data_IF_782183167150
#
_entry.id   IF_782183167150
#
_cell.length_a   1.000
_cell.length_b   1.000
_cell.length_c   1.000
_cell.angle_alpha   90.00
_cell.angle_beta   90.00
_cell.angle_gamma   90.00
#
_symmetry.space_group_name_H-M   'P 1'
#
loop_
_entity.id
_entity.type
_entity.pdbx_description
1 polymer ?
#
# COMPACT_ATOMS: atom_id res chain seq x y z
N UNK A 1 21.77 -21.87 7.81
CA UNK A 1 21.66 -20.94 8.13
C UNK A 1 22.50 -19.97 7.40
N UNK A 2 22.52 -19.37 5.79
CA UNK A 2 23.30 -18.38 5.20
C UNK A 2 22.72 -16.73 5.51
N UNK A 3 23.61 -16.31 6.16
CA UNK A 3 23.53 -14.88 6.69
C UNK A 3 24.28 -14.19 5.94
N UNK A 4 23.27 -13.50 5.04
CA UNK A 4 24.59 -12.19 4.07
C UNK A 4 24.32 -10.87 4.94
N UNK A 5 25.52 -10.60 5.08
CA UNK A 5 25.44 -9.19 5.89
C UNK A 5 25.56 -8.11 4.47
N UNK A 6 24.98 -7.75 4.33
CA UNK A 6 25.08 -6.19 3.16
C UNK A 6 25.10 -4.98 3.54
N UNK A 7 26.85 -4.36 3.65
CA UNK A 7 27.34 -3.25 3.82
C UNK A 7 27.02 -2.50 2.77
N UNK A 8 26.50 -1.38 3.06
CA UNK A 8 26.17 0.10 2.15
C UNK A 8 27.03 0.84 2.34
N UNK A 9 27.69 1.15 1.52
CA UNK A 9 29.03 2.25 1.97
C UNK A 9 28.84 3.51 1.16
N UNK A 10 27.90 4.05 2.56
CA UNK A 10 27.50 5.82 2.58
C UNK A 10 29.10 6.33 1.95
N UNK A 11 29.37 6.81 0.98
CA UNK A 11 30.33 7.23 0.56
C UNK A 11 29.90 8.96 0.88
N UNK A 12 31.11 9.25 2.32
CA UNK A 12 31.63 10.45 2.71
C UNK A 12 32.09 10.33 4.24
N UNK A 13 33.28 9.67 4.61
CA UNK A 13 34.37 10.74 5.62
C UNK A 13 33.71 11.52 6.61
N UNK A 14 32.72 11.14 7.14
CA UNK A 14 32.48 11.86 9.07
C UNK A 14 31.44 11.07 9.63
N UNK A 15 32.11 10.18 10.56
CA UNK A 15 31.97 9.44 12.02
C UNK A 15 30.40 8.49 12.09
N UNK A 16 29.78 8.70 10.39
CA UNK A 16 28.36 8.33 10.75
C UNK A 16 28.43 6.67 10.32
N UNK A 17 28.14 5.82 11.76
CA UNK A 17 27.82 3.97 11.61
C UNK A 17 27.55 3.79 10.14
N UNK A 18 28.29 3.01 9.47
CA UNK A 18 28.10 1.73 8.83
C UNK A 18 26.77 1.38 8.86
N UNK A 19 25.78 0.97 8.41
CA UNK A 19 24.55 1.19 8.09
C UNK A 19 24.29 -0.51 7.64
N UNK A 20 25.12 -1.42 8.46
CA UNK A 20 25.11 -2.66 8.32
C UNK A 20 23.25 -3.70 8.25
N UNK A 21 22.93 -4.23 6.98
CA UNK A 21 21.87 -4.90 7.12
C UNK A 21 22.17 -6.21 6.79
N UNK A 22 21.77 -7.25 8.28
CA UNK A 22 21.76 -8.23 8.35
C UNK A 22 20.20 -8.52 7.53
N UNK A 23 20.51 -10.26 6.62
CA UNK A 23 19.69 -10.33 6.21
C UNK A 23 19.71 -11.95 6.05
N UNK A 24 18.28 -13.18 6.50
CA UNK A 24 18.45 -14.10 6.67
C UNK A 24 17.19 -14.32 5.73
N UNK A 25 17.67 -15.20 4.89
CA UNK A 25 16.70 -16.09 3.86
C UNK A 25 16.14 -17.20 4.09
N UNK A 26 16.46 -17.93 4.87
CA UNK A 26 15.88 -18.69 5.55
C UNK A 26 14.44 -18.45 6.10
N UNK A 27 14.03 -17.27 6.69
CA UNK A 27 12.87 -16.61 7.38
C UNK A 27 12.34 -15.41 6.44
N UNK A 28 13.01 -14.79 5.27
CA UNK A 28 12.59 -13.89 4.36
C UNK A 28 12.70 -12.47 5.46
N UNK A 29 13.44 -12.46 6.37
CA UNK A 29 13.69 -11.38 7.06
C UNK A 29 15.12 -10.56 6.88
N UNK A 30 14.59 -9.33 7.05
CA UNK A 30 16.16 -8.48 7.78
C UNK A 30 16.15 -7.48 8.49
N UNK A 31 16.99 -6.98 8.76
CA UNK A 31 17.21 -6.11 10.36
C UNK A 31 18.94 -5.52 10.25
N UNK A 32 18.96 -4.05 10.36
CA UNK A 32 19.74 -3.56 10.94
C UNK A 32 20.94 -3.77 12.22
N UNK A 33 19.80 -4.85 13.20
CA UNK A 33 20.13 -5.51 14.20
C UNK A 33 21.00 -6.97 13.96
N UNK A 34 22.21 -7.49 14.21
CA UNK A 34 22.37 -9.12 13.68
C UNK A 34 21.79 -9.98 14.83
N UNK A 35 22.02 -9.54 16.04
CA UNK A 35 21.20 -10.40 16.90
C UNK A 35 19.70 -10.80 16.97
N UNK A 36 19.11 -9.77 16.30
CA UNK A 36 17.30 -9.97 16.07
C UNK A 36 17.22 -10.81 14.97
N UNK A 37 18.22 -10.83 13.43
CA UNK A 37 17.88 -11.38 12.59
C UNK A 37 18.55 -13.26 13.22
N UNK A 38 19.49 -13.24 13.42
CA UNK A 38 20.30 -14.73 13.51
C UNK A 38 19.42 -15.44 15.24
N UNK A 39 18.87 -14.33 16.16
CA UNK A 39 18.18 -15.11 17.28
C UNK A 39 16.51 -14.71 17.88
N UNK A 40 16.28 -13.61 16.84
CA UNK A 40 15.27 -13.04 17.48
C UNK A 40 13.74 -13.32 16.63
N UNK A 41 14.31 -14.34 15.66
CA UNK A 41 13.08 -14.60 14.86
C UNK A 41 11.71 -15.18 15.28
N UNK A 42 11.52 -15.74 16.28
CA UNK A 42 10.48 -16.41 17.33
C UNK A 42 9.80 -15.20 17.89
N UNK A 43 10.71 -14.16 18.10
CA UNK A 43 9.80 -12.93 18.62
C UNK A 43 9.08 -12.34 17.52
N UNK A 44 9.85 -12.27 16.70
CA UNK A 44 9.10 -11.53 15.46
C UNK A 44 7.72 -12.68 15.03
N UNK A 45 7.59 -13.49 15.05
CA UNK A 45 6.53 -14.52 14.77
C UNK A 45 5.54 -14.42 15.31
N UNK A 46 5.21 -13.43 16.71
CA UNK A 46 4.24 -13.20 17.96
C UNK A 46 3.59 -11.93 17.27
N UNK A 47 4.60 -10.82 16.41
CA UNK A 47 4.00 -9.52 16.28
C UNK A 47 4.23 -9.74 14.80
N UNK A 48 3.29 -9.63 14.09
CA UNK A 48 2.66 -9.87 12.46
C UNK A 48 3.23 -8.42 12.14
N UNK A 49 3.34 -6.95 12.94
CA UNK A 49 3.67 -5.99 12.65
C UNK A 49 5.39 -5.81 12.24
N UNK A 50 5.82 -6.26 13.16
CA UNK A 50 7.12 -6.35 13.18
C UNK A 50 7.63 -6.77 12.63
N UNK A 51 7.31 -8.23 11.78
CA UNK A 51 7.55 -9.30 11.21
C UNK A 51 7.29 -8.66 9.58
N UNK A 52 6.13 -8.21 9.47
CA UNK A 52 5.81 -7.51 8.12
C UNK A 52 6.69 -6.67 7.53
N UNK A 53 7.02 -5.28 8.24
CA UNK A 53 8.08 -4.56 8.92
C UNK A 53 9.50 -4.79 7.93
N UNK A 54 9.65 -6.22 8.95
CA UNK A 54 11.17 -6.99 8.74
C UNK A 54 11.17 -7.86 7.09
N UNK A 55 10.56 -8.08 6.71
CA UNK A 55 9.61 -9.14 5.64
C UNK A 55 9.81 -8.09 4.47
N UNK A 56 9.10 -6.83 4.39
CA UNK A 56 9.49 -5.45 3.40
C UNK A 56 10.56 -5.23 3.40
N UNK A 57 11.67 -4.92 4.48
CA UNK A 57 13.01 -4.74 3.86
C UNK A 57 13.44 -6.13 3.21
N UNK A 58 13.39 -7.37 3.72
CA UNK A 58 14.12 -8.44 2.68
C UNK A 58 13.71 -8.45 1.46
N UNK A 59 12.50 -7.75 1.23
CA UNK A 59 11.91 -7.87 -0.25
C UNK A 59 12.34 -6.55 -1.27
N UNK A 60 12.80 -5.51 -0.27
CA UNK A 60 13.41 -4.48 -0.85
C UNK A 60 14.76 -4.88 -1.46
N UNK A 61 15.34 -5.62 -0.24
CA UNK A 61 16.75 -6.15 -0.84
C UNK A 61 16.91 -7.51 -1.79
N UNK A 62 15.98 -8.27 -2.27
CA UNK A 62 15.81 -9.09 -3.12
C UNK A 62 15.45 -8.49 -4.04
N UNK A 63 14.72 -7.04 -4.14
CA UNK A 63 14.07 -6.39 -5.66
C UNK A 63 15.71 -6.31 -6.01
N UNK A 64 16.32 -5.08 -5.23
CA UNK A 64 17.48 -4.73 -5.91
C UNK A 64 19.09 -5.91 -6.22
N UNK A 65 18.54 -6.63 -5.73
CA UNK A 65 19.90 -7.30 -5.32
C UNK A 65 19.71 -8.73 -6.68
N UNK A 66 17.95 -9.39 -6.92
CA UNK A 66 17.50 -10.17 -7.62
C UNK A 66 18.67 -11.05 -8.19
N UNK A 67 19.81 -10.53 -9.00
CA UNK A 67 20.91 -11.23 -9.69
C UNK A 67 21.81 -12.31 -8.86
N UNK A 68 21.86 -12.00 -7.38
CA UNK A 68 22.85 -12.26 -6.48
C UNK A 68 22.29 -13.76 -5.53
N UNK A 69 21.12 -13.56 -5.46
CA UNK A 69 20.12 -14.27 -4.53
C UNK A 69 19.13 -14.98 -5.46
N UNK A 70 18.87 -16.54 -5.58
CA UNK A 70 18.24 -17.01 -5.98
C UNK A 70 16.48 -17.21 -4.99
N UNK A 71 15.46 -16.98 -5.56
CA UNK A 71 14.18 -17.11 -5.29
C UNK A 71 13.83 -18.25 -4.10
N UNK A 72 13.58 -17.36 -2.93
CA UNK A 72 13.08 -18.52 -1.58
C UNK A 72 12.31 -19.59 -2.20
N UNK A 73 12.20 -20.79 -2.11
CA UNK A 73 11.40 -22.11 -2.99
C UNK A 73 9.79 -21.41 -2.31
N UNK A 74 9.59 -20.80 -1.14
CA UNK A 74 8.27 -20.64 -0.39
C UNK A 74 7.53 -19.30 -1.05
N UNK A 75 8.17 -18.73 -1.85
CA UNK A 75 8.02 -17.27 -2.56
C UNK A 75 6.67 -17.21 -3.02
N UNK A 76 6.46 -17.89 -4.31
CA UNK A 76 5.84 -18.13 -5.25
C UNK A 76 4.41 -18.84 -4.82
N UNK A 77 4.34 -19.55 -3.81
CA UNK A 77 3.15 -20.16 -2.86
C UNK A 77 3.15 -18.96 -1.97
N UNK A 78 3.83 -18.29 -1.60
CA UNK A 78 3.25 -17.06 -0.33
C UNK A 78 2.94 -15.51 -1.35
N UNK A 79 3.59 -15.74 -2.85
CA UNK A 79 2.84 -14.77 -3.93
C UNK A 79 0.66 -14.70 -4.05
N UNK A 80 1.11 -16.25 -4.29
CA UNK A 80 -0.02 -16.40 -5.17
C UNK A 80 -1.29 -17.13 -3.46
N UNK A 81 -0.88 -17.11 -2.59
CA UNK A 81 -1.70 -17.07 -1.35
C UNK A 81 -1.95 -15.23 -0.80
N UNK A 82 -1.36 -14.47 -1.21
CA UNK A 82 -1.66 -13.43 -1.18
C UNK A 82 -2.54 -12.77 -2.19
N UNK A 83 -2.55 -13.47 -3.41
CA UNK A 83 -3.26 -12.78 -4.43
C UNK A 83 -4.61 -13.22 -4.11
N UNK A 84 -4.49 -14.40 -3.72
CA UNK A 84 -6.19 -15.05 -3.20
C UNK A 84 -6.73 -14.34 -2.59
N UNK A 85 -5.88 -13.97 -1.18
CA UNK A 85 -6.66 -13.14 -0.14
C UNK A 85 -6.79 -11.64 -0.89
N UNK A 86 -6.51 -11.05 -1.58
CA UNK A 86 -6.87 -9.85 -2.33
C UNK A 86 -8.34 -10.35 -3.33
N UNK A 87 -8.25 -11.29 -3.74
CA UNK A 87 -9.63 -11.58 -4.77
C UNK A 87 -10.66 -12.05 -3.86
N UNK A 88 -10.16 -12.91 -2.85
CA UNK A 88 -12.01 -13.23 -1.97
C UNK A 88 -12.07 -11.71 -1.10
N UNK A 89 -11.25 -11.01 -0.68
CA UNK A 89 -11.71 -9.42 -0.43
C UNK A 89 -12.23 -8.64 -0.92
N UNK A 90 -11.96 -8.42 -2.19
CA UNK A 90 -12.59 -8.06 -3.68
C UNK A 90 -13.94 -8.52 -3.62
N UNK A 91 -14.10 -9.85 -3.69
CA UNK A 91 -15.49 -10.60 -3.80
C UNK A 91 -16.27 -10.67 -2.18
N UNK A 92 -16.20 -10.29 -1.17
CA UNK A 92 -16.67 -10.17 0.06
C UNK A 92 -17.40 -8.76 -0.04
N UNK A 93 -16.15 -7.94 -0.20
CA UNK A 93 -16.12 -6.10 0.06
C UNK A 93 -16.77 -5.28 -1.25
N UNK A 94 -17.04 -5.59 -2.58
CA UNK A 94 -17.31 -5.66 -3.64
C UNK A 94 -16.86 -3.83 -3.52
N UNK A 95 -17.38 -3.02 -3.88
CA UNK A 95 -16.83 -1.64 -4.06
C UNK A 95 -16.39 -0.99 -2.53
N UNK A 96 -16.25 -1.87 -1.94
CA UNK A 96 -15.61 -1.33 -0.63
C UNK A 96 -14.23 -1.58 -0.23
N UNK A 97 -13.76 -2.74 -1.37
CA UNK A 97 -12.31 -3.11 -1.03
C UNK A 97 -11.42 -1.98 -1.09
N UNK A 98 -10.48 -2.22 -0.12
CA UNK A 98 -9.49 -1.09 -0.35
C UNK A 98 -8.29 -2.12 -0.28
N UNK A 99 -8.11 -3.23 -1.24
CA UNK A 99 -7.32 -3.70 -1.49
C UNK A 99 -6.31 -3.41 -2.69
N UNK A 100 -5.48 -3.02 -2.98
CA UNK A 100 -4.26 -2.49 -3.82
C UNK A 100 -4.95 -2.65 -5.16
N UNK A 101 -4.88 -4.06 -5.65
CA UNK A 101 -5.03 -4.37 -6.83
C UNK A 101 -6.73 -4.87 -7.00
N UNK A 102 -7.15 -4.72 -8.21
CA UNK A 102 -8.63 -4.79 -9.07
C UNK A 102 -8.58 -6.19 -9.11
N UNK A 103 -9.68 -6.87 -9.28
CA UNK A 103 -10.13 -8.26 -9.87
C UNK A 103 -8.96 -8.87 -10.68
N UNK A 104 -9.98 -8.30 -12.09
CA UNK A 104 -8.87 -8.18 -13.25
C UNK A 104 -7.71 -8.49 -13.40
N UNK A 105 -6.90 -7.09 -12.19
CA UNK A 105 -5.26 -7.27 -11.94
C UNK A 105 -4.81 -8.05 -11.56
N UNK A 106 -5.60 -8.96 -10.22
CA UNK A 106 -5.08 -10.36 -9.77
C UNK A 106 -4.96 -11.54 -10.88
N UNK A 107 -6.15 -11.14 -11.40
CA UNK A 107 -6.44 -12.47 -12.24
C UNK A 107 -4.99 -12.40 -13.19
N UNK A 108 -5.25 -11.11 -13.93
CA UNK A 108 -3.45 -10.77 -14.62
C UNK A 108 -2.56 -11.30 -13.89
N UNK A 109 -2.18 -10.98 -12.46
CA UNK A 109 -1.25 -11.00 -11.80
C UNK A 109 -1.08 -12.88 -11.66
N UNK A 110 -2.08 -13.52 -11.21
CA UNK A 110 -2.08 -15.02 -10.70
C UNK A 110 -1.84 -15.83 -12.83
N UNK A 111 -2.08 -15.33 -13.44
CA UNK A 111 -1.52 -15.61 -14.63
C UNK A 111 0.19 -15.60 -15.07
N UNK A 112 0.58 -14.56 -14.76
CA UNK A 112 2.05 -14.22 -14.43
C UNK A 112 2.60 -15.01 -13.58
N UNK A 113 2.36 -15.10 -12.34
CA UNK A 113 2.65 -16.24 -11.44
C UNK A 113 2.53 -17.51 -11.69
N UNK A 114 2.01 -17.87 -12.51
CA UNK A 114 1.84 -19.13 -12.74
C UNK A 114 3.00 -19.76 -13.64
N UNK A 115 2.80 -18.54 -14.95
CA UNK A 115 3.95 -18.78 -16.13
C UNK A 115 5.32 -19.25 -15.26
N UNK A 116 5.74 -18.23 -14.39
CA UNK A 116 6.67 -17.97 -13.42
C UNK A 116 7.11 -19.20 -12.84
N UNK A 117 6.05 -19.98 -12.36
CA UNK A 117 6.20 -21.46 -11.41
C UNK A 117 6.86 -22.44 -12.50
N UNK A 118 6.88 -22.19 -13.87
CA UNK A 118 7.75 -22.91 -14.81
C UNK A 118 9.26 -23.32 -14.47
N UNK A 119 9.69 -24.36 -14.66
CA UNK A 119 10.95 -24.76 -14.27
C UNK A 119 12.18 -24.18 -15.35
N UNK A 120 11.94 -23.76 -16.14
CA UNK A 120 12.50 -23.56 -17.04
C UNK A 120 13.02 -21.81 -16.74
N UNK A 121 12.39 -21.02 -15.35
CA UNK A 121 12.75 -19.67 -14.62
C UNK A 121 12.99 -20.24 -13.67
N UNK A 122 13.83 -21.18 -12.64
CA UNK A 122 14.45 -21.09 -11.44
C UNK A 122 15.29 -20.29 -11.38
N UNK A 123 16.05 -20.26 -11.82
CA UNK A 123 17.10 -19.62 -12.01
C UNK A 123 17.04 -18.31 -12.88
N UNK A 124 16.16 -17.42 -12.96
CA UNK A 124 15.68 -15.95 -13.96
C UNK A 124 15.90 -15.58 -12.64
N UNK A 125 16.53 -14.40 -13.22
CA UNK A 125 16.58 -13.07 -12.05
C UNK A 125 15.62 -11.96 -11.91
N UNK A 126 14.68 -12.23 -13.31
CA UNK A 126 13.65 -11.18 -13.62
C UNK A 126 12.55 -12.08 -12.94
N UNK A 127 12.33 -13.23 -12.70
CA UNK A 127 11.55 -14.25 -11.51
C UNK A 127 11.56 -13.61 -10.35
N UNK A 128 13.09 -13.46 -9.45
CA UNK A 128 13.06 -13.43 -8.02
C UNK A 128 12.61 -11.76 -8.06
N UNK A 129 12.98 -10.89 -9.12
CA UNK A 129 12.73 -9.52 -9.20
C UNK A 129 11.32 -9.40 -9.12
N UNK A 130 10.55 -9.59 -9.83
CA UNK A 130 9.13 -9.65 -10.29
C UNK A 130 8.46 -10.06 -8.79
N UNK A 131 8.53 -11.22 -8.24
CA UNK A 131 7.88 -11.83 -7.07
C UNK A 131 8.09 -10.70 -5.52
N UNK A 132 9.85 -10.30 -5.59
CA UNK A 132 10.45 -9.73 -4.76
C UNK A 132 9.47 -8.27 -4.75
N UNK A 133 9.81 -7.65 -5.65
CA UNK A 133 8.49 -6.15 -5.65
C UNK A 133 6.86 -6.74 -5.44
N UNK A 134 6.24 -7.55 -5.83
CA UNK A 134 4.56 -7.98 -5.45
C UNK A 134 5.06 -8.58 -4.06
N UNK A 135 5.70 -8.93 -3.51
CA UNK A 135 6.13 -9.19 -1.70
C UNK A 135 6.14 -8.02 -1.10
N UNK A 136 6.86 -7.17 -1.65
CA UNK A 136 7.27 -6.43 -1.07
C UNK A 136 5.86 -4.99 -0.93
N UNK A 137 5.29 -4.81 -2.36
CA UNK A 137 4.06 -4.36 -2.12
C UNK A 137 2.99 -4.91 -1.49
N UNK A 138 2.76 -6.32 -1.27
CA UNK A 138 1.75 -6.88 -0.22
C UNK A 138 2.17 -6.42 1.48
N UNK A 139 3.44 -6.51 1.40
CA UNK A 139 4.10 -6.15 2.85
C UNK A 139 3.62 -4.76 2.95
N UNK A 140 3.89 -3.68 2.34
CA UNK A 140 3.63 -2.28 2.35
C UNK A 140 2.17 -1.94 2.30
N UNK A 141 1.27 -2.68 1.78
CA UNK A 141 -0.35 -2.99 1.50
C UNK A 141 -0.73 -3.29 3.05
N UNK A 142 -0.05 -4.29 3.74
CA UNK A 142 -0.47 -5.15 4.82
C UNK A 142 -0.46 -3.72 6.39
N UNK A 143 0.86 -2.97 6.02
CA UNK A 143 1.39 -2.25 6.86
C UNK A 143 0.31 -0.94 6.96
N UNK A 144 0.08 -0.22 5.78
CA UNK A 144 -1.10 1.05 5.27
C UNK A 144 -2.25 0.50 6.14
N UNK A 145 -3.00 -0.79 5.64
CA UNK A 145 -4.37 -1.08 5.86
C UNK A 145 -4.62 -1.01 7.75
N UNK A 146 -3.89 -1.42 8.67
CA UNK A 146 -2.92 -0.95 9.57
C UNK A 146 -3.28 0.48 10.24
N UNK A 147 -2.69 1.42 9.55
CA UNK A 147 -2.39 2.68 9.93
C UNK A 147 -4.13 3.49 9.49
N UNK A 148 -4.74 2.52 8.38
CA UNK A 148 -5.53 3.07 8.15
C UNK A 148 -6.71 2.67 9.32
N UNK A 149 -6.91 1.56 10.07
CA UNK A 149 -7.90 1.36 11.12
C UNK A 149 -7.57 1.98 12.45
N UNK A 150 -5.82 2.65 12.51
CA UNK A 150 -6.22 3.58 13.61
C UNK A 150 -6.56 4.70 13.37
N UNK A 151 -6.21 5.15 12.43
CA UNK A 151 -6.59 6.79 11.52
C UNK A 151 -8.13 6.94 11.78
N UNK A 152 -8.77 5.80 11.38
CA UNK A 152 -10.07 5.72 11.39
C UNK A 152 -10.95 5.92 12.63
N UNK A 153 -10.16 5.04 13.83
CA UNK A 153 -10.53 4.78 15.14
C UNK A 153 -10.62 6.67 16.05
N UNK A 154 -9.67 6.97 15.21
CA UNK A 154 -9.21 8.20 15.81
C UNK A 154 -9.85 9.04 15.10
N UNK A 155 -10.38 9.21 14.18
CA UNK A 155 -11.48 10.00 13.58
C UNK A 155 -12.52 9.70 14.04
N UNK A 156 -13.29 8.52 14.04
CA UNK A 156 -14.61 8.70 14.72
C UNK A 156 -14.78 8.52 16.26
N UNK A 157 -13.56 8.88 16.84
CA UNK A 157 -12.86 9.45 18.40
C UNK A 157 -13.28 10.66 18.19
N UNK A 158 -12.79 11.45 17.88
CA UNK A 158 -12.88 12.48 17.42
C UNK A 158 -14.15 13.36 16.56
N UNK A 159 -14.40 12.79 15.78
CA UNK A 159 -16.02 12.66 15.80
C UNK A 159 -16.96 13.15 16.48
N UNK A 160 -16.94 11.78 17.48
CA UNK A 160 -18.45 11.96 18.67
C UNK A 160 -17.45 12.62 19.71
N UNK A 161 -16.18 13.34 19.98
CA UNK A 161 -16.20 14.56 20.88
C UNK A 161 -16.41 16.14 19.96
N UNK A 162 -16.78 15.76 18.54
CA UNK A 162 -16.86 17.14 18.35
C UNK A 162 -18.97 17.11 17.73
N UNK A 163 -18.88 15.64 18.02
CA UNK A 163 -20.56 15.66 17.93
C UNK A 163 -21.62 16.18 18.99
N UNK A 164 -20.89 17.11 19.96
CA UNK A 164 -21.67 18.74 19.94
C UNK A 164 -21.21 19.76 19.24
N UNK A 165 -22.35 20.21 18.34
CA UNK A 165 -22.44 20.86 16.67
C UNK A 165 -21.28 21.78 17.17
N UNK A 166 -20.38 21.63 16.49
CA UNK A 166 -19.80 23.05 16.66
C UNK A 166 -20.56 24.56 16.66
N UNK A 167 -20.43 25.33 17.21
CA UNK A 167 -21.42 26.30 16.62
C UNK A 167 -20.92 26.81 15.71
N UNK A 168 -20.88 26.42 14.22
CA UNK A 168 -20.18 27.33 12.47
C UNK A 168 -20.88 28.46 12.82
N UNK A 169 -20.47 29.66 13.50
CA UNK A 169 -20.05 30.61 13.28
C UNK A 169 -20.23 30.75 11.57
N UNK A 170 -21.31 30.35 10.48
CA UNK A 170 -21.41 30.55 9.24
C UNK A 170 -20.97 32.06 9.50
N UNK A 171 -19.62 32.14 8.38
CA UNK A 171 -19.29 33.39 8.12
C UNK A 171 -20.27 34.07 7.28
N UNK A 172 -21.12 35.89 7.83
CA UNK A 172 -22.19 36.21 7.73
C UNK A 172 -21.87 36.17 5.76
N UNK A 173 -22.76 36.33 5.36
CA UNK A 173 -22.95 36.00 3.90
C UNK A 173 -22.23 37.01 2.73
N UNK A 174 -22.51 38.13 3.41
CA UNK A 174 -21.08 39.20 2.35
C UNK A 174 -19.67 38.53 2.32
N UNK A 175 -19.30 38.23 3.81
CA UNK A 175 -17.66 37.89 3.72
C UNK A 175 -17.46 36.80 2.72
N UNK A 176 -17.98 35.66 2.55
CA UNK A 176 -17.44 34.76 1.44
C UNK A 176 -17.06 35.16 -0.10
N UNK A 177 -17.89 36.53 -0.44
CA UNK A 177 -16.99 36.82 -2.04
C UNK A 177 -16.08 37.46 -1.72
N UNK A 178 -15.74 38.19 -0.74
CA UNK A 178 -14.77 39.29 -0.22
C UNK A 178 -13.26 38.29 -0.05
N UNK A 179 -13.18 36.63 0.47
CA UNK A 179 -12.86 36.05 0.83
C UNK A 179 -12.11 35.34 -0.73
N UNK A 180 -13.11 35.58 -1.58
CA UNK A 180 -13.26 34.35 -2.39
C UNK A 180 -12.20 35.49 -3.52
N UNK A 181 -12.22 36.79 -3.01
CA UNK A 181 -11.50 37.49 -4.18
C UNK A 181 -10.30 38.15 -3.65
N UNK A 182 -10.22 38.24 -2.34
CA UNK A 182 -8.44 37.50 -1.86
C UNK A 182 -7.95 36.39 -2.37
N UNK A 183 -8.28 35.23 -2.11
CA UNK A 183 -8.20 33.98 -2.74
C UNK A 183 -7.57 33.84 -3.96
N UNK A 184 -8.58 34.61 -4.51
CA UNK A 184 -8.41 34.60 -6.48
C UNK A 184 -7.36 36.16 -6.63
N UNK A 185 -7.12 36.51 -6.07
CA UNK A 185 -5.75 38.30 -5.88
C UNK A 185 -4.73 37.85 -5.73
N UNK A 186 -4.45 36.77 -4.37
CA UNK A 186 -3.26 36.48 -3.80
C UNK A 186 -2.85 35.34 -4.13
N UNK A 187 -3.61 34.26 -4.96
CA UNK A 187 -3.02 32.79 -5.40
C UNK A 187 -2.84 33.06 -6.99
N UNK A 188 -3.22 33.74 -7.20
CA UNK A 188 -3.29 33.60 -9.12
C UNK A 188 -4.13 32.91 -9.52
N UNK A 189 -5.20 32.59 -9.24
CA UNK A 189 -6.10 31.13 -9.86
C UNK A 189 -5.09 29.83 -9.77
N UNK A 190 -3.87 30.03 -8.86
CA UNK A 190 -3.51 28.70 -8.74
C UNK A 190 -4.29 27.89 -7.62
N UNK A 191 -4.87 28.24 -6.76
CA UNK A 191 -5.99 27.23 -5.70
C UNK A 191 -6.87 26.50 -6.67
N UNK A 192 -7.46 26.88 -7.67
CA UNK A 192 -8.52 25.72 -8.21
C UNK A 192 -7.95 24.86 -8.77
N UNK A 193 -6.65 25.10 -9.49
CA UNK A 193 -6.24 24.02 -9.93
C UNK A 193 -5.31 23.24 -9.26
N UNK A 194 -5.06 23.19 -7.62
CA UNK A 194 -4.42 22.73 -7.12
C UNK A 194 -5.64 21.53 -6.49
N UNK A 195 -6.74 22.60 -6.23
CA UNK A 195 -7.71 21.95 -5.32
C UNK A 195 -8.45 20.89 -6.35
N UNK A 196 -8.72 21.23 -7.37
CA UNK A 196 -8.99 20.10 -8.50
C UNK A 196 -8.08 18.65 -8.66
N UNK A 197 -7.04 19.54 -8.23
CA UNK A 197 -5.89 18.20 -8.46
C UNK A 197 -6.15 17.19 -7.16
N UNK A 198 -6.06 17.90 -6.11
CA UNK A 198 -6.51 17.73 -4.94
C UNK A 198 -7.74 16.65 -4.58
N UNK A 199 -8.61 17.21 -5.25
CA UNK A 199 -9.80 16.79 -5.46
C UNK A 199 -9.33 15.31 -6.09
N UNK A 200 -9.25 15.51 -7.63
CA UNK A 200 -8.80 14.15 -8.05
C UNK A 200 -7.87 13.35 -7.26
N UNK A 201 -6.86 13.37 -6.79
CA UNK A 201 -5.78 12.74 -5.90
C UNK A 201 -6.71 12.31 -5.01
N UNK A 202 -7.61 12.61 -4.07
CA UNK A 202 -8.51 12.60 -2.80
C UNK A 202 -9.37 11.78 -3.78
N UNK A 203 -9.95 11.49 -5.06
CA UNK A 203 -10.93 10.82 -5.61
C UNK A 203 -9.77 9.27 -5.94
N UNK A 204 -9.06 9.91 -6.52
CA UNK A 204 -7.87 8.16 -7.04
C UNK A 204 -7.17 7.35 -5.51
N UNK A 205 -7.60 7.68 -4.42
CA UNK A 205 -7.85 6.88 -3.55
C UNK A 205 -8.89 6.29 -2.44
N UNK A 206 -9.96 6.14 -3.48
CA UNK A 206 -11.18 5.22 -2.92
C UNK A 206 -11.62 5.06 -4.74
N UNK A 207 -12.13 4.14 -4.59
CA UNK A 207 -12.59 3.46 -6.34
C UNK A 207 -14.11 3.07 -5.61
N UNK A 208 -14.44 4.08 -5.22
CA UNK A 208 -15.98 4.59 -4.90
C UNK A 208 -16.75 5.62 -5.65
N UNK A 209 -16.07 6.18 -6.38
CA UNK A 209 -16.77 7.44 -7.18
C UNK A 209 -17.23 6.83 -8.38
N UNK A 210 -17.15 5.55 -8.63
CA UNK A 210 -17.98 5.12 -9.62
C UNK A 210 -19.00 4.45 -9.36
N UNK A 211 -19.50 4.27 -8.19
CA UNK A 211 -20.68 3.95 -7.88
C UNK A 211 -22.04 5.01 -7.94
N UNK A 212 -21.38 6.48 -7.28
CA UNK A 212 -22.67 7.61 -7.74
C UNK A 212 -22.89 7.22 -9.00
N UNK A 213 -22.28 7.13 -10.32
CA UNK A 213 -22.74 7.36 -11.62
C UNK A 213 -23.60 6.19 -11.89
N UNK A 214 -23.70 5.05 -11.66
CA UNK A 214 -24.85 4.09 -11.81
C UNK A 214 -26.12 4.03 -11.04
N UNK A 215 -26.27 4.90 -9.65
CA UNK A 215 -28.08 5.34 -9.08
C UNK A 215 -28.17 6.40 -10.05
N UNK A 216 -28.07 7.28 -10.64
CA UNK A 216 -28.32 7.97 -11.52
C UNK A 216 -29.11 7.75 -12.75
N UNK A 217 -28.68 6.49 -13.56
CA UNK A 217 -29.67 5.91 -14.99
C UNK A 217 -30.35 5.24 -14.70
N UNK A 218 -30.73 5.02 -13.69
CA UNK A 218 -31.91 3.87 -13.13
C UNK A 218 -33.69 4.53 -13.37
N UNK A 219 -33.24 5.86 -13.78
CA UNK A 219 -34.48 6.62 -13.53
C UNK A 219 -35.24 7.33 -14.96
N UNK A 220 -34.72 6.11 -16.18
CA UNK A 220 -35.68 6.34 -17.50
C UNK A 220 -36.88 4.90 -17.29
N UNK A 221 -37.80 5.70 -17.00
CA UNK A 221 -38.70 4.83 -17.76
C UNK A 221 -39.18 3.74 -18.35
N UNK A 222 -39.62 2.63 -17.82
CA UNK A 222 -40.16 1.88 -18.25
C UNK A 222 -42.06 1.80 -18.36
N UNK A 223 -42.17 2.50 -19.34
CA UNK A 223 -44.14 2.72 -19.62
C UNK A 223 -44.24 0.95 -20.24
N UNK A 224 -45.47 0.49 -19.53
CA UNK A 224 -46.16 -0.52 -20.31
C UNK A 224 -46.78 0.11 -21.67
N UNK A 225 -46.67 -0.54 -22.44
CA UNK A 225 -47.47 -0.67 -23.75
C UNK A 225 -48.51 -1.31 -23.74
N UNK A 226 -49.89 -0.81 -23.90
CA UNK A 226 -51.04 -1.67 -23.62
C UNK A 226 -51.21 -2.83 -24.83
#
# INVERSE_FOLDING_TARGET
MHLHVAKELSGASDARGVLSLAINHSHCIASYDVDKVTKGWETFQRDPRILNRRRRLYWNYLWTHGSHVALPRNALAEANDALLWYITDNLISASRSVVPFSIVECEDLSQVLKELAHPCYDSSSAKTVFVSWFLREVCSFRDSEQYGTYTLKKSDALGKSKSSPPTIHRPPPFLLPLLDLIIRFFFFGIPLICLSHVRHSSEYRGRLANVECTTKLGKLHCTPSP
#
